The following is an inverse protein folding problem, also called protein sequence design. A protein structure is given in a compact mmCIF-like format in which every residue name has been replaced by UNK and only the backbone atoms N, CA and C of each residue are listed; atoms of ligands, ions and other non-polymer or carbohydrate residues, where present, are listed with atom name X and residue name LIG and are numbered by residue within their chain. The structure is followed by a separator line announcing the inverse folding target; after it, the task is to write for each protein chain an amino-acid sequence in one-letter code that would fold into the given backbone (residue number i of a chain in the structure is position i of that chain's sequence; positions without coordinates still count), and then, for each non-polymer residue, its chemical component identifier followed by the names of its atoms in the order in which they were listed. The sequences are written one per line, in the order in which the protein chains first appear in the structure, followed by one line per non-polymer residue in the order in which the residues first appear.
data_IF_309800167508
#
_entry.id   IF_309800167508
#
_cell.length_a   1.000
_cell.length_b   1.000
_cell.length_c   1.000
_cell.angle_alpha   90.00
_cell.angle_beta   90.00
_cell.angle_gamma   90.00
#
_symmetry.space_group_name_H-M   'P 1'
#
loop_
_entity.id
_entity.type
_entity.pdbx_description
1 polymer ?
#
# COMPACT_ATOMS: atom_id res chain seq x y z
N UNK A 1 6.91 29.30 15.70
CA UNK A 1 7.67 28.43 16.06
C UNK A 1 7.97 27.19 16.62
N UNK A 2 7.82 26.06 15.47
CA UNK A 2 7.88 24.53 16.23
C UNK A 2 8.71 24.55 16.89
N UNK A 3 9.08 24.38 18.06
CA UNK A 3 10.03 24.18 18.75
C UNK A 3 10.58 22.23 18.46
N UNK A 4 11.75 22.27 18.08
CA UNK A 4 12.40 21.12 17.87
C UNK A 4 12.30 19.69 18.47
N UNK A 5 11.39 18.89 18.51
CA UNK A 5 11.64 17.67 19.37
C UNK A 5 12.45 16.99 19.66
N UNK A 6 13.91 17.41 18.53
CA UNK A 6 14.82 16.51 18.54
C UNK A 6 15.60 16.18 20.38
N UNK A 7 15.87 15.14 20.16
CA UNK A 7 16.30 14.56 21.38
C UNK A 7 15.39 13.95 22.76
N UNK A 8 14.07 14.75 22.68
CA UNK A 8 13.11 14.31 23.54
C UNK A 8 12.03 13.16 24.09
N UNK A 9 12.30 12.56 22.52
CA UNK A 9 11.64 11.43 22.45
C UNK A 9 12.00 10.43 21.42
N UNK A 10 11.87 9.14 21.91
CA UNK A 10 11.73 7.91 21.19
C UNK A 10 11.19 7.53 19.95
N UNK A 11 11.33 7.09 18.81
CA UNK A 11 10.73 6.71 17.47
C UNK A 11 10.29 5.41 17.87
N UNK A 12 9.22 4.66 17.61
CA UNK A 12 8.81 3.28 17.97
C UNK A 12 7.96 3.36 16.47
N UNK A 13 8.30 2.41 15.49
CA UNK A 13 7.56 2.08 14.50
C UNK A 13 7.01 1.10 14.65
N UNK A 14 5.33 1.14 14.45
CA UNK A 14 4.29 0.47 14.34
C UNK A 14 4.15 0.08 12.68
N UNK A 15 4.27 -1.13 12.56
CA UNK A 15 3.52 -1.37 11.30
C UNK A 15 2.25 -2.22 11.34
N UNK A 16 1.96 -2.61 9.91
CA UNK A 16 0.52 -3.16 9.92
C UNK A 16 0.66 -4.76 10.82
N UNK A 17 -0.63 -4.61 11.44
CA UNK A 17 -0.92 -6.58 11.85
C UNK A 17 -0.47 -7.22 11.50
N UNK A 18 0.24 -8.10 11.31
CA UNK A 18 0.34 -9.58 10.95
C UNK A 18 -0.86 -10.27 11.00
N UNK A 19 -1.10 -11.51 10.38
CA UNK A 19 -1.49 -12.51 10.44
C UNK A 19 -2.08 -12.97 11.85
N UNK A 20 -0.74 -13.52 12.57
CA UNK A 20 -1.07 -14.11 13.67
C UNK A 20 -1.71 -13.02 14.91
N UNK A 21 -1.66 -11.95 14.72
CA UNK A 21 -2.06 -10.75 15.52
C UNK A 21 -3.37 -10.34 15.30
N UNK A 22 -3.96 -10.75 14.05
CA UNK A 22 -5.29 -10.35 13.40
C UNK A 22 -6.54 -11.79 13.37
N UNK A 23 -5.49 -13.49 13.88
CA UNK A 23 -5.81 -14.06 13.83
C UNK A 23 -6.19 -14.56 15.45
N UNK A 24 -5.80 -13.90 16.30
CA UNK A 24 -5.84 -14.17 18.16
C UNK A 24 -6.45 -12.99 18.21
N UNK A 25 -6.84 -12.14 18.10
CA UNK A 25 -7.20 -10.86 18.49
C UNK A 25 -8.58 -10.80 17.63
N UNK A 26 -9.32 -11.46 16.65
CA UNK A 26 -10.15 -11.33 15.81
C UNK A 26 -10.50 -12.90 15.05
N UNK A 27 -9.50 -13.73 15.61
CA UNK A 27 -10.22 -15.19 14.99
C UNK A 27 -10.32 -15.09 13.47
N UNK A 28 -9.76 -14.35 13.06
CA UNK A 28 -9.29 -14.39 11.42
C UNK A 28 -8.99 -15.43 10.88
N UNK A 29 -9.57 -15.59 9.57
CA UNK A 29 -8.91 -17.28 9.11
C UNK A 29 -7.55 -16.25 8.35
N UNK A 30 -6.65 -17.19 7.60
CA UNK A 30 -5.61 -16.50 6.80
C UNK A 30 -6.38 -16.40 5.56
N UNK A 31 -7.55 -16.86 4.49
CA UNK A 31 -7.88 -16.37 3.46
C UNK A 31 -8.53 -15.45 4.21
N UNK A 32 -9.33 -15.21 4.70
CA UNK A 32 -9.94 -13.42 4.99
C UNK A 32 -8.71 -12.51 5.37
N UNK A 33 -7.42 -12.99 5.86
CA UNK A 33 -6.04 -11.89 6.27
C UNK A 33 -5.92 -12.08 5.12
N UNK A 34 -5.51 -12.73 3.79
CA UNK A 34 -4.95 -12.07 2.25
C UNK A 34 -5.83 -11.31 1.74
N UNK A 35 -7.06 -11.65 1.82
CA UNK A 35 -8.40 -10.55 1.08
C UNK A 35 -8.43 -9.24 1.98
N UNK A 36 -8.82 -9.51 3.15
CA UNK A 36 -9.00 -7.98 4.04
C UNK A 36 -8.28 -7.27 4.66
N UNK A 37 -7.52 -8.14 4.62
CA UNK A 37 -5.82 -7.60 5.02
C UNK A 37 -5.89 -7.04 6.87
N UNK A 38 -4.86 -6.50 7.38
CA UNK A 38 -4.61 -6.36 9.23
C UNK A 38 -4.97 -5.18 9.56
N UNK A 39 -5.94 -4.55 9.21
CA UNK A 39 -6.22 -3.05 9.42
C UNK A 39 -7.55 -3.79 10.71
N UNK A 40 -6.85 -3.24 11.91
CA UNK A 40 -8.09 -3.58 13.06
C UNK A 40 -9.49 -3.36 13.13
N UNK A 41 -9.39 -2.14 12.88
CA UNK A 41 -10.87 -0.93 12.60
C UNK A 41 -11.86 -1.69 11.54
N UNK A 42 -11.31 -2.48 10.80
CA UNK A 42 -11.89 -2.72 9.56
C UNK A 42 -12.01 -4.29 9.53
N UNK A 43 -11.72 -5.18 11.24
CA UNK A 43 -12.16 -6.69 11.12
C UNK A 43 -13.44 -7.00 11.66
N UNK A 44 -14.17 -6.23 11.92
CA UNK A 44 -15.52 -6.18 12.26
C UNK A 44 -16.46 -5.95 11.22
N UNK A 45 -16.04 -5.65 9.99
CA UNK A 45 -16.58 -5.33 8.78
C UNK A 45 -16.73 -6.49 7.83
N UNK A 46 -15.66 -7.66 8.32
CA UNK A 46 -15.68 -8.12 6.67
C UNK A 46 -16.80 -9.07 6.29
N UNK A 47 -17.93 -8.90 7.22
CA UNK A 47 -18.82 -10.01 6.82
C UNK A 47 -20.04 -9.38 6.30
N UNK A 48 -19.86 -7.73 6.07
CA UNK A 48 -20.77 -6.75 4.90
C UNK A 48 -19.41 -6.06 3.97
N UNK A 49 -19.34 -6.74 2.94
CA UNK A 49 -17.91 -6.37 2.28
C UNK A 49 -17.79 -4.68 2.22
N UNK A 50 -19.46 -4.21 1.49
CA UNK A 50 -19.35 -2.93 0.93
C UNK A 50 -19.38 -1.72 2.08
N UNK A 51 -19.84 -2.24 3.22
CA UNK A 51 -19.09 -1.36 4.73
C UNK A 51 -17.33 -1.42 4.96
N UNK A 52 -16.96 -2.67 4.56
CA UNK A 52 -15.34 -2.99 4.79
C UNK A 52 -14.67 -1.78 3.61
N UNK A 53 -15.48 -2.14 2.67
CA UNK A 53 -15.18 -0.86 1.84
C UNK A 53 -15.00 -0.01 1.58
N UNK A 54 -16.26 0.39 2.26
CA UNK A 54 -16.13 2.19 2.69
C UNK A 54 -15.62 2.70 3.59
N UNK A 55 -15.73 1.97 4.78
CA UNK A 55 -14.14 1.87 5.80
C UNK A 55 -12.41 2.01 5.55
N UNK A 56 -12.44 1.17 4.29
CA UNK A 56 -10.94 1.32 3.69
C UNK A 56 -10.67 2.46 2.75
N UNK A 57 -12.23 2.54 2.16
CA UNK A 57 -11.86 3.88 1.10
C UNK A 57 -11.57 5.33 2.03
N UNK A 58 -12.28 5.74 2.80
CA UNK A 58 -12.85 6.22 3.82
C UNK A 58 -11.79 6.94 4.57
N UNK A 59 -11.94 5.71 5.95
CA UNK A 59 -11.29 6.13 6.87
C UNK A 59 -9.79 5.77 6.58
N UNK A 60 -9.47 4.94 5.83
CA UNK A 60 -7.81 4.61 5.25
C UNK A 60 -7.40 5.49 4.38
N UNK A 61 -7.46 5.35 2.99
CA UNK A 61 -6.90 5.78 1.80
C UNK A 61 -7.33 7.23 1.65
N UNK A 62 -8.71 7.41 1.91
CA UNK A 62 -8.82 9.35 1.67
C UNK A 62 -8.44 9.89 3.27
N UNK A 63 -8.60 9.69 4.32
CA UNK A 63 -7.73 10.31 5.74
C UNK A 63 -6.40 10.47 5.19
N UNK A 64 -5.86 9.61 5.15
CA UNK A 64 -4.37 9.81 4.13
C UNK A 64 -3.74 10.35 3.61
N UNK A 65 -4.79 9.83 2.16
CA UNK A 65 -3.82 11.04 1.16
C UNK A 65 -4.18 12.19 1.44
N UNK A 66 -5.89 12.72 1.59
CA UNK A 66 -6.08 14.10 1.87
C UNK A 66 -5.44 14.83 3.03
N UNK A 67 -5.92 14.55 4.59
CA UNK A 67 -5.11 14.92 5.33
C UNK A 67 -3.52 14.91 5.92
N UNK A 68 -3.21 13.72 5.81
CA UNK A 68 -1.43 13.56 6.30
C UNK A 68 -0.68 13.85 4.79
N UNK A 69 -1.26 13.63 4.10
CA UNK A 69 -0.42 14.07 2.91
C UNK A 69 -0.51 15.07 1.75
N UNK A 70 -1.46 15.45 1.56
CA UNK A 70 -1.94 16.60 1.04
C UNK A 70 -1.54 18.34 2.43
N UNK A 71 -1.87 17.60 3.03
CA UNK A 71 -1.18 18.88 4.37
C UNK A 71 -0.47 19.08 4.77
N UNK A 72 1.04 17.88 4.96
CA UNK A 72 1.94 18.01 5.24
C UNK A 72 3.13 18.54 3.82
N UNK A 73 2.39 18.16 2.59
CA UNK A 73 3.33 18.51 1.54
C UNK A 73 2.88 19.21 0.07
N UNK A 74 3.18 20.54 0.16
CA UNK A 74 2.64 20.99 -1.20
C UNK A 74 3.10 20.33 -2.60
N UNK A 75 1.70 19.77 -2.86
CA UNK A 75 1.28 18.40 -4.10
C UNK A 75 0.60 19.31 -5.09
N UNK A 76 1.16 20.19 -6.32
CA UNK A 76 0.18 20.33 -7.68
C UNK A 76 -0.61 19.89 -7.98
N UNK A 77 -0.49 18.44 -8.11
CA UNK A 77 -1.72 17.64 -8.91
C UNK A 77 -2.31 16.48 -8.14
N UNK A 78 -2.72 16.79 -7.07
CA UNK A 78 -3.57 16.03 -5.80
C UNK A 78 -4.47 14.62 -6.62
N UNK A 79 -5.28 14.73 -7.65
CA UNK A 79 -5.62 13.83 -8.39
C UNK A 79 -4.47 12.87 -9.26
N UNK A 80 -3.49 13.26 -9.40
CA UNK A 80 -2.53 12.71 -9.91
C UNK A 80 -1.87 11.50 -8.95
N UNK A 81 -1.64 12.27 -7.48
CA UNK A 81 -1.36 11.76 -6.32
C UNK A 81 -2.46 10.40 -6.47
N UNK A 82 -3.24 10.32 -6.11
CA UNK A 82 -4.25 9.35 -5.98
C UNK A 82 -4.57 8.40 -7.04
N UNK A 83 -4.60 8.82 -8.42
CA UNK A 83 -4.33 7.60 -9.35
C UNK A 83 -3.09 7.05 -9.72
N UNK A 84 -2.11 7.72 -9.36
CA UNK A 84 -0.88 7.20 -9.20
C UNK A 84 -0.78 5.91 -8.23
N UNK A 85 -1.56 6.27 -7.18
CA UNK A 85 -1.84 5.15 -5.79
C UNK A 85 -2.83 3.75 -6.32
N UNK A 86 -4.29 4.37 -7.14
CA UNK A 86 -4.95 3.30 -7.28
C UNK A 86 -4.83 2.33 -8.73
N UNK A 87 -3.59 3.28 -9.60
CA UNK A 87 -2.97 2.11 -10.82
C UNK A 87 -1.75 1.76 -10.50
N UNK A 88 -1.11 1.93 -8.80
CA UNK A 88 -0.15 1.35 -8.44
C UNK A 88 -0.50 0.36 -7.49
N UNK A 89 -1.88 0.28 -6.58
CA UNK A 89 -2.20 -0.82 -5.88
C UNK A 89 -2.59 -2.28 -6.99
N UNK A 90 -3.69 -1.95 -8.18
CA UNK A 90 -3.48 -2.89 -9.28
C UNK A 90 -2.25 -3.64 -9.50
N UNK A 91 -0.98 -2.88 -9.80
CA UNK A 91 0.31 -3.60 -9.74
C UNK A 91 0.79 -4.32 -8.53
N UNK A 92 -0.06 -4.16 -7.45
CA UNK A 92 0.90 -4.78 -6.19
C UNK A 92 1.47 -6.34 -6.58
N UNK A 93 2.76 -6.36 -6.11
CA UNK A 93 3.55 -7.67 -6.85
C UNK A 93 3.97 -7.90 -7.86
N UNK A 94 4.05 -6.91 -8.76
CA UNK A 94 4.59 -7.06 -10.11
C UNK A 94 5.46 -5.56 -10.22
N UNK A 95 6.25 -6.32 -11.23
CA UNK A 95 7.67 -5.01 -11.56
C UNK A 95 7.25 -4.28 -13.13
N UNK A 96 6.91 -3.13 -12.68
CA UNK A 96 6.45 -2.10 -13.77
C UNK A 96 7.16 -1.39 -13.82
N UNK A 97 7.50 -0.20 -14.76
CA UNK A 97 8.71 0.37 -15.07
C UNK A 97 7.57 1.81 -14.95
N UNK A 98 8.19 2.99 -14.37
CA UNK A 98 7.38 4.53 -14.16
C UNK A 98 6.99 4.72 -15.40
N UNK A 99 7.92 4.58 -16.64
CA UNK A 99 7.32 4.86 -18.07
C UNK A 99 6.17 4.41 -18.26
N UNK A 100 5.93 3.16 -18.00
CA UNK A 100 4.63 2.41 -18.19
C UNK A 100 3.94 3.16 -17.41
N UNK A 101 3.78 3.61 -16.21
CA UNK A 101 2.40 4.13 -15.25
C UNK A 101 2.16 5.41 -16.02
N UNK A 102 3.43 5.96 -16.75
CA UNK A 102 3.94 7.43 -17.13
C UNK A 102 2.28 7.64 -18.25
N UNK A 103 3.04 6.34 -19.16
CA UNK A 103 1.65 6.49 -20.49
C UNK A 103 0.14 6.12 -20.24
N UNK A 104 0.03 5.41 -18.83
CA UNK A 104 -1.54 5.04 -18.60
C UNK A 104 -2.39 5.61 -17.69
N UNK A 105 -1.54 6.87 -17.17
CA UNK A 105 -2.10 8.24 -16.42
C UNK A 105 -2.17 9.12 -16.87
N UNK A 106 -3.22 9.82 -17.43
CA UNK A 106 -3.86 11.16 -17.35
C UNK A 106 -2.55 12.37 -17.09
N UNK A 107 -2.25 13.19 -17.81
CA UNK A 107 -1.83 14.47 -17.37
C UNK A 107 -0.59 14.43 -16.77
N UNK A 108 0.31 12.79 -16.22
CA UNK A 108 0.96 12.18 -15.37
C UNK A 108 3.03 13.18 -15.30
N UNK A 109 2.79 13.80 -16.37
CA UNK A 109 4.21 15.01 -16.07
C UNK A 109 5.19 13.83 -16.71
N UNK A 110 6.07 13.17 -15.86
CA UNK A 110 6.93 12.70 -15.82
C UNK A 110 7.15 11.15 -14.90
N UNK A 111 8.83 10.60 -15.21
CA UNK A 111 8.70 9.69 -14.14
C UNK A 111 9.19 10.15 -12.99
N UNK A 112 9.73 11.16 -12.71
CA UNK A 112 10.53 12.20 -11.68
C UNK A 112 9.28 12.20 -10.61
N UNK A 113 8.02 13.17 -11.19
CA UNK A 113 6.70 13.31 -10.55
C UNK A 113 6.33 11.83 -9.77
N UNK A 114 6.18 10.72 -10.65
CA UNK A 114 5.36 9.56 -10.31
C UNK A 114 6.72 8.92 -9.42
N UNK A 115 7.60 8.79 -9.20
CA UNK A 115 8.96 8.52 -8.48
C UNK A 115 8.70 9.47 -6.93
N UNK A 116 8.32 10.75 -7.01
CA UNK A 116 8.03 11.37 -5.64
C UNK A 116 6.42 11.34 -5.33
N UNK A 117 5.34 10.88 -5.85
CA UNK A 117 4.72 10.57 -5.21
C UNK A 117 4.73 8.99 -4.71
N UNK A 118 5.09 7.76 -5.45
CA UNK A 118 5.52 7.25 -4.37
C UNK A 118 6.80 7.09 -2.97
N UNK A 119 7.39 7.74 -3.27
CA UNK A 119 8.17 8.25 -2.14
C UNK A 119 7.32 8.67 -0.97
N UNK A 120 6.36 9.59 -1.20
CA UNK A 120 5.30 10.15 -0.24
C UNK A 120 3.72 8.82 -0.09
N UNK A 121 3.44 7.87 -0.69
CA UNK A 121 2.57 7.10 -0.56
C UNK A 121 3.40 6.35 0.54
N UNK A 122 4.90 5.63 0.13
CA UNK A 122 5.84 4.64 0.67
C UNK A 122 6.06 5.18 2.16
N UNK A 123 6.19 6.86 2.30
CA UNK A 123 6.59 7.02 3.89
C UNK A 123 4.95 7.08 4.89
N UNK A 124 3.62 7.18 3.76
CA UNK A 124 3.09 6.92 4.51
C UNK A 124 2.33 5.87 5.04
N UNK A 125 3.07 4.67 4.46
CA UNK A 125 2.29 3.24 4.38
C UNK A 125 1.49 2.94 3.82
N UNK A 126 1.33 3.41 2.66
CA UNK A 126 0.26 2.94 1.63
C UNK A 126 0.70 2.06 0.53
N UNK A 127 2.08 2.60 -0.31
CA UNK A 127 2.06 1.90 -1.67
C UNK A 127 3.51 2.37 -1.68
N UNK A 128 4.64 1.21 -1.81
CA UNK A 128 5.52 1.78 -2.12
C UNK A 128 6.45 0.91 -3.72
N UNK A 129 7.65 1.31 -3.90
CA UNK A 129 8.26 0.88 -5.32
C UNK A 129 9.74 -0.21 -4.71
N UNK A 130 9.90 -0.88 -4.50
CA UNK A 130 10.93 -1.25 -4.71
C UNK A 130 11.61 -1.59 -5.57
N UNK A 131 12.85 -1.22 -4.97
CA UNK A 131 14.03 -1.15 -5.95
C UNK A 131 14.76 -2.44 -6.09
N UNK A 132 15.08 -3.30 -7.19
CA UNK A 132 15.95 -4.33 -6.94
C UNK A 132 17.17 -4.26 -6.10
N UNK A 133 17.54 -5.55 -5.93
CA UNK A 133 19.12 -5.22 -4.68
C UNK A 133 19.78 -5.12 -6.03
N UNK A 134 20.83 -4.22 -5.75
CA UNK A 134 22.21 -4.60 -6.55
C UNK A 134 23.34 -4.28 -5.65
N UNK A 135 24.32 -4.75 -6.06
CA UNK A 135 25.74 -4.22 -5.44
C UNK A 135 25.93 -2.65 -6.10
N UNK A 136 25.77 -2.65 -7.19
CA UNK A 136 25.71 -1.17 -7.96
C UNK A 136 24.56 -0.66 -7.80
N UNK A 137 24.81 0.57 -7.36
CA UNK A 137 23.86 1.80 -7.07
C UNK A 137 23.06 2.32 -8.26
N UNK A 138 24.03 2.06 -9.49
CA UNK A 138 23.63 2.98 -10.58
C UNK A 138 22.58 2.42 -11.40
N UNK A 139 22.92 0.48 -11.52
CA UNK A 139 21.80 -0.46 -11.94
C UNK A 139 20.74 -0.82 -11.16
N UNK A 140 20.61 -0.31 -9.09
CA UNK A 140 19.96 -0.04 -8.78
C UNK A 140 18.58 0.85 -9.20
N UNK A 141 18.87 1.96 -9.26
CA UNK A 141 18.82 3.19 -9.87
C UNK A 141 17.64 3.34 -11.09
N UNK A 142 18.54 2.13 -12.14
CA UNK A 142 18.01 2.31 -13.15
C UNK A 142 16.47 0.66 -13.41
N UNK A 143 16.86 0.28 -12.27
CA UNK A 143 15.71 -1.00 -12.33
C UNK A 143 14.52 -0.39 -12.28
N UNK A 144 13.17 -1.19 -13.15
CA UNK A 144 11.59 -1.03 -12.66
C UNK A 144 11.57 -1.12 -11.30
N UNK A 145 11.00 -0.61 -10.50
CA UNK A 145 10.51 -0.70 -9.23
C UNK A 145 9.52 -1.88 -9.21
N UNK A 146 9.32 -2.89 -7.93
CA UNK A 146 8.21 -3.77 -7.36
C UNK A 146 7.31 -3.08 -6.83
N UNK A 147 5.77 -2.56 -7.57
CA UNK A 147 5.38 -2.61 -6.58
C UNK A 147 4.54 -3.23 -5.88
N UNK A 148 4.57 -2.39 -4.29
CA UNK A 148 4.04 -3.12 -3.17
C UNK A 148 3.21 -2.01 -2.07
N UNK A 149 1.79 -3.19 -2.02
CA UNK A 149 0.86 -1.79 -1.07
C UNK A 149 1.51 -2.41 0.56
N UNK A 150 1.74 -1.61 1.50
CA UNK A 150 1.61 -2.08 2.98
C UNK A 150 0.88 -2.73 3.40
N UNK A 151 -0.35 -3.48 3.12
CA UNK A 151 -1.58 -3.60 3.08
C UNK A 151 -2.64 -3.89 2.44
N UNK A 152 -2.76 -5.67 2.19
CA UNK A 152 -3.52 -5.87 1.36
C UNK A 152 -4.59 -5.75 1.46
N UNK A 153 -5.30 -4.86 2.11
CA UNK A 153 -6.62 -4.64 2.00
C UNK A 153 -6.77 -2.82 1.09
N UNK A 154 -5.34 -2.74 1.22
CA UNK A 154 -5.27 -1.29 -0.29
C UNK A 154 -5.46 -2.15 -1.57
N UNK A 155 -5.11 -3.13 -1.86
CA UNK A 155 -5.57 -3.45 -3.41
C UNK A 155 -6.48 -4.21 -3.39
N UNK A 156 -7.42 -4.73 -2.59
CA UNK A 156 -8.89 -5.81 -2.78
C UNK A 156 -9.46 -4.93 -2.56
N UNK A 157 -10.22 -3.43 -2.15
CA UNK A 157 -10.60 -2.93 -1.85
C UNK A 157 -11.29 -1.73 -3.18
N UNK A 158 -10.17 -2.44 -4.49
CA UNK A 158 -10.40 -2.17 -6.02
C UNK A 158 -11.09 -2.98 -6.42
N UNK A 159 -10.88 -4.21 -5.98
CA UNK A 159 -11.01 -5.59 -6.66
C UNK A 159 -12.60 -5.32 -7.09
N UNK A 160 -12.78 -6.06 -8.34
CA UNK A 160 -14.09 -6.45 -9.04
C UNK A 160 -14.81 -7.96 -8.64
N UNK A 161 -13.63 -8.47 -8.09
CA UNK A 161 -14.39 -10.48 -7.47
C UNK A 161 -14.51 -9.59 -5.61
N UNK A 162 -15.84 -10.34 -5.42
CA UNK A 162 -16.24 -10.45 -3.97
C UNK A 162 -14.86 -11.46 -3.23
N UNK A 163 -14.99 -11.27 -2.09
CA UNK A 163 -14.24 -12.39 -1.11
C UNK A 163 -14.01 -13.80 -1.58
N UNK A 164 -15.60 -14.19 -1.42
CA UNK A 164 -15.92 -15.93 -2.13
C UNK A 164 -15.82 -16.00 -3.60
N UNK A 165 -15.60 -14.88 -4.68
CA UNK A 165 -15.37 -14.96 -5.86
C UNK A 165 -13.97 -15.19 -5.87
N UNK A 166 -13.28 -14.06 -5.63
CA UNK A 166 -11.30 -13.99 -5.59
C UNK A 166 -11.09 -15.59 -5.09
N UNK A 167 -11.65 -16.03 -4.35
CA UNK A 167 -11.21 -17.68 -3.39
C UNK A 167 -11.22 -18.63 -5.18
N UNK A 168 -12.21 -18.20 -5.78
CA UNK A 168 -12.63 -19.19 -6.41
C UNK A 168 -11.87 -18.78 -7.65
N UNK A 169 -11.65 -17.79 -8.34
CA UNK A 169 -10.40 -17.55 -9.19
C UNK A 169 -9.09 -17.66 -8.99
N UNK A 170 -8.72 -18.98 -9.04
CA UNK A 170 -7.13 -18.79 -9.23
C UNK A 170 -5.91 -18.36 -9.47
N UNK A 171 -6.54 -17.43 -10.48
CA UNK A 171 -5.42 -16.60 -11.21
C UNK A 171 -4.92 -15.13 -10.06
N UNK A 172 -6.63 -14.77 -10.27
CA UNK A 172 -6.67 -13.44 -8.76
C UNK A 172 -6.24 -13.77 -8.09
N UNK A 173 -6.76 -15.26 -7.13
CA UNK A 173 -6.03 -15.51 -5.69
C UNK A 173 -4.51 -15.66 -5.55
N UNK A 174 -3.87 -16.05 -6.66
CA UNK A 174 -2.57 -15.85 -6.69
C UNK A 174 -2.15 -15.04 -7.21
N UNK A 175 -2.59 -13.43 -7.30
CA UNK A 175 -1.80 -12.04 -7.40
C UNK A 175 -2.22 -11.60 -5.43
N UNK A 176 -4.00 -11.83 -5.46
CA UNK A 176 -3.94 -11.45 -4.08
C UNK A 176 -2.91 -12.06 -3.17
N UNK A 177 -2.40 -13.53 -3.24
CA UNK A 177 -1.85 -14.02 -2.12
C UNK A 177 0.02 -13.31 -2.12
N UNK A 178 -0.06 -13.17 -3.31
CA UNK A 178 1.60 -12.69 -3.65
C UNK A 178 2.16 -11.53 -3.31
N UNK A 179 0.62 -10.50 -3.23
CA UNK A 179 0.52 -9.19 -3.07
C UNK A 179 0.61 -9.04 -1.20
N UNK A 180 0.19 -10.15 -0.92
CA UNK A 180 0.12 -10.20 0.64
C UNK A 180 1.08 -10.66 1.55
N UNK A 181 1.99 -11.70 0.64
CA UNK A 181 3.25 -12.07 1.57
C UNK A 181 4.46 -10.98 0.76
N UNK A 182 4.05 -9.89 0.12
CA UNK A 182 4.89 -9.10 -0.25
C UNK A 182 4.74 -8.00 0.61
N UNK A 183 3.55 -7.54 1.35
CA UNK A 183 3.09 -6.71 2.02
C UNK A 183 3.63 -7.43 3.89
N UNK A 184 3.64 -8.47 3.75
CA UNK A 184 4.06 -8.97 5.04
C UNK A 184 5.90 -9.15 5.48
N UNK A 185 6.00 -9.18 4.13
CA UNK A 185 8.05 -9.52 4.25
C UNK A 185 8.31 -7.37 4.67
N UNK A 186 7.68 -6.89 3.46
CA UNK A 186 7.94 -5.17 3.75
C UNK A 186 7.76 -4.73 4.99
N UNK A 187 6.65 -4.95 5.25
CA UNK A 187 6.25 -5.19 7.27
C UNK A 187 7.95 -5.77 8.73
N UNK A 188 8.16 -6.65 8.11
CA UNK A 188 9.02 -7.45 8.69
C UNK A 188 10.14 -6.96 8.66
N UNK A 189 10.75 -6.29 7.07
CA UNK A 189 12.09 -5.61 7.35
C UNK A 189 11.87 -4.34 7.93
N UNK A 190 10.81 -3.63 8.32
CA UNK A 190 10.75 -2.18 9.22
C UNK A 190 11.03 -2.19 10.64
N UNK A 191 10.88 -3.34 10.82
CA UNK A 191 11.01 -3.90 12.34
C UNK A 191 12.77 -3.69 12.70
N UNK A 192 12.87 -4.49 11.80
CA UNK A 192 14.32 -4.94 11.85
C UNK A 192 15.80 -3.52 11.56
N UNK A 193 14.81 -2.62 10.77
CA UNK A 193 16.30 -1.73 10.58
C UNK A 193 15.76 -0.32 11.96
#
# INVERSE_FOLDING_TARGET
LSDSMMGRFEEIRMTHWSYPEMRDAFNMSLEQYLYFGGYPGAAFLIEDEERWGQYINGAIIDATINKDILYDSPISKPALLRQTFELGTSYSGEIVSLTKMVGALQDAGNTTTLAGYLNLLGDSGLLTGLQKFAMDKSRQRASAPKFQVFNNALKTVYNDLTFKEAILNRKEWGRIFESAIGAHIVSLSLIHI
#
